data_IF_376739877748
#
_entry.id   IF_376739877748
#
_cell.length_a   1.000
_cell.length_b   1.000
_cell.length_c   1.000
_cell.angle_alpha   90.00
_cell.angle_beta   90.00
_cell.angle_gamma   90.00
#
_symmetry.space_group_name_H-M   'P 1'
#
loop_
_entity.id
_entity.type
_entity.pdbx_description
1 polymer ?
#
# COMPACT_ATOMS: atom_id res chain seq x y z
N UNK A 1 -59.58 -45.98 -25.47
CA UNK A 1 -58.40 -45.02 -25.82
C UNK A 1 -58.34 -44.46 -24.46
N UNK A 2 -56.64 -44.31 -24.11
CA UNK A 2 -56.50 -43.02 -23.38
C UNK A 2 -54.53 -43.59 -23.64
N UNK A 3 -53.86 -42.49 -24.07
CA UNK A 3 -52.26 -43.02 -24.64
C UNK A 3 -51.46 -41.76 -23.21
N UNK A 4 -50.57 -42.26 -23.61
CA UNK A 4 -49.19 -41.39 -23.03
C UNK A 4 -48.86 -41.25 -21.82
N UNK A 5 -47.67 -41.09 -21.37
CA UNK A 5 -46.13 -40.65 -21.94
C UNK A 5 -44.80 -42.18 -21.22
N UNK A 6 -44.84 -42.17 -21.74
CA UNK A 6 -43.13 -42.70 -22.05
C UNK A 6 -42.31 -41.62 -20.67
N UNK A 7 -41.78 -42.71 -20.21
CA UNK A 7 -40.37 -41.96 -18.96
C UNK A 7 -39.24 -41.89 -19.83
N UNK A 8 -38.25 -41.25 -20.28
CA UNK A 8 -36.90 -41.32 -20.71
C UNK A 8 -36.25 -41.37 -19.57
N UNK A 9 -35.42 -42.87 -19.02
CA UNK A 9 -35.10 -42.98 -18.01
C UNK A 9 -33.23 -42.67 -18.69
N UNK A 10 -32.42 -41.51 -17.77
CA UNK A 10 -31.31 -41.23 -18.31
C UNK A 10 -30.56 -42.16 -17.33
N UNK A 11 -29.79 -43.04 -18.82
CA UNK A 11 -28.67 -43.86 -18.01
C UNK A 11 -27.11 -43.74 -17.62
N UNK A 12 -27.16 -44.02 -16.58
CA UNK A 12 -25.72 -44.11 -15.53
C UNK A 12 -24.47 -43.76 -16.09
N UNK A 13 -24.34 -43.82 -17.29
CA UNK A 13 -22.96 -43.41 -18.01
C UNK A 13 -22.48 -42.33 -18.13
N UNK A 14 -23.61 -41.27 -17.78
CA UNK A 14 -23.44 -39.92 -18.74
C UNK A 14 -22.81 -38.85 -17.50
N UNK A 15 -23.14 -39.37 -15.86
CA UNK A 15 -22.70 -38.34 -14.82
C UNK A 15 -21.43 -38.60 -14.43
N UNK A 16 -20.19 -39.25 -15.15
CA UNK A 16 -18.90 -39.15 -14.66
C UNK A 16 -18.14 -38.03 -15.40
N UNK A 17 -18.31 -37.61 -16.45
CA UNK A 17 -17.66 -36.25 -16.59
C UNK A 17 -18.05 -35.03 -16.18
N UNK A 18 -19.36 -35.04 -16.46
CA UNK A 18 -19.79 -33.72 -15.19
C UNK A 18 -19.44 -33.73 -13.62
N UNK A 19 -19.55 -34.42 -13.02
CA UNK A 19 -18.61 -34.39 -11.24
C UNK A 19 -17.28 -34.01 -11.61
N UNK A 20 -15.90 -34.18 -12.14
CA UNK A 20 -14.83 -33.82 -12.48
C UNK A 20 -14.56 -32.67 -13.26
N UNK A 21 -15.15 -31.69 -14.32
CA UNK A 21 -15.12 -30.89 -14.50
C UNK A 21 -16.13 -29.58 -13.83
N UNK A 22 -16.96 -29.83 -12.78
CA UNK A 22 -17.85 -29.31 -11.34
C UNK A 22 -16.51 -28.81 -10.36
N UNK A 23 -15.55 -30.00 -10.24
CA UNK A 23 -14.64 -29.83 -8.90
C UNK A 23 -13.24 -28.34 -9.22
N UNK A 24 -13.06 -28.92 -10.62
CA UNK A 24 -11.96 -27.57 -11.16
C UNK A 24 -12.76 -26.01 -11.29
N UNK A 25 -13.64 -25.88 -12.04
CA UNK A 25 -14.52 -24.79 -11.92
C UNK A 25 -14.76 -24.09 -10.62
N UNK A 26 -14.98 -24.83 -9.33
CA UNK A 26 -14.80 -24.41 -8.35
C UNK A 26 -13.61 -24.22 -7.57
N UNK A 27 -12.23 -25.00 -8.05
CA UNK A 27 -11.37 -24.54 -7.61
C UNK A 27 -10.84 -23.19 -7.85
N UNK A 28 -11.17 -23.12 -9.41
CA UNK A 28 -10.74 -22.05 -10.18
C UNK A 28 -11.43 -20.85 -9.24
N UNK A 29 -12.53 -20.68 -9.41
CA UNK A 29 -13.57 -19.75 -9.01
C UNK A 29 -13.08 -19.49 -7.77
N UNK A 30 -12.81 -20.03 -6.86
CA UNK A 30 -12.12 -19.48 -5.09
C UNK A 30 -10.59 -19.32 -5.57
N UNK A 31 -9.97 -19.95 -6.29
CA UNK A 31 -8.52 -18.89 -6.36
C UNK A 31 -8.68 -17.47 -7.13
N UNK A 32 -9.87 -16.66 -7.46
CA UNK A 32 -10.11 -15.76 -8.14
C UNK A 32 -11.05 -15.06 -6.92
N UNK A 33 -11.97 -15.70 -6.08
CA UNK A 33 -12.35 -14.83 -5.15
C UNK A 33 -11.57 -14.48 -4.27
N UNK A 34 -10.22 -15.69 -3.27
CA UNK A 34 -9.69 -15.49 -2.92
C UNK A 34 -8.48 -14.33 -3.02
N UNK A 35 -8.02 -13.85 -4.29
CA UNK A 35 -7.84 -12.82 -5.26
C UNK A 35 -8.71 -11.34 -4.29
N UNK A 36 -9.87 -11.62 -4.87
CA UNK A 36 -10.37 -10.62 -4.20
C UNK A 36 -10.83 -9.94 -3.05
N UNK A 37 -11.00 -11.03 -2.13
CA UNK A 37 -11.20 -10.77 -0.51
C UNK A 37 -9.51 -10.72 -0.38
N UNK A 38 -8.34 -10.90 -0.97
CA UNK A 38 -7.08 -10.72 -0.07
C UNK A 38 -7.47 -8.95 -0.75
N UNK A 39 -7.94 -8.12 -1.72
CA UNK A 39 -7.74 -7.17 -1.48
C UNK A 39 -8.68 -6.12 -1.26
N UNK A 40 -9.66 -7.16 -0.38
CA UNK A 40 -11.20 -6.13 -0.12
C UNK A 40 -10.15 -5.91 1.78
N UNK A 41 -9.53 -7.03 2.49
CA UNK A 41 -8.74 -7.15 3.64
C UNK A 41 -7.70 -6.17 3.73
N UNK A 42 -6.86 -5.71 2.76
CA UNK A 42 -6.06 -5.00 2.59
C UNK A 42 -6.52 -3.23 2.98
N UNK A 43 -7.76 -3.38 2.22
CA UNK A 43 -8.15 -1.82 2.11
C UNK A 43 -8.96 -1.36 3.39
N UNK A 44 -9.53 -2.13 4.36
CA UNK A 44 -9.71 -1.76 6.01
C UNK A 44 -8.81 -0.97 6.99
N UNK A 45 -7.48 -0.90 6.38
CA UNK A 45 -6.55 0.09 7.22
C UNK A 45 -7.27 1.90 7.20
N UNK A 46 -6.92 2.61 7.86
CA UNK A 46 -7.11 4.31 7.67
C UNK A 46 -5.81 4.07 6.02
N UNK A 47 -7.35 4.90 4.93
CA UNK A 47 -6.21 4.72 4.08
C UNK A 47 -4.69 4.58 4.17
N UNK A 48 -3.66 3.68 4.14
CA UNK A 48 -2.53 3.25 3.59
C UNK A 48 -2.57 4.15 2.25
N UNK A 49 -2.13 5.35 2.07
CA UNK A 49 -1.34 6.00 0.72
C UNK A 49 -0.93 4.99 0.28
N UNK A 50 -0.92 4.56 -1.26
CA UNK A 50 0.24 3.70 -1.86
C UNK A 50 1.72 3.61 -2.11
N UNK A 51 2.22 4.30 -0.79
CA UNK A 51 3.48 5.02 -0.73
C UNK A 51 3.94 4.83 0.78
N UNK A 52 3.48 4.82 1.75
CA UNK A 52 4.52 4.00 2.90
C UNK A 52 4.51 2.36 3.12
N UNK A 53 5.40 2.33 3.47
CA UNK A 53 6.40 0.97 3.29
C UNK A 53 6.02 0.46 5.22
N UNK A 54 6.08 1.13 6.07
CA UNK A 54 6.40 0.70 7.58
C UNK A 54 5.79 2.47 8.15
N UNK A 55 4.65 2.43 8.65
CA UNK A 55 4.43 3.12 9.72
C UNK A 55 5.23 3.17 11.10
N UNK A 56 6.33 4.31 11.21
CA UNK A 56 6.71 4.77 12.44
C UNK A 56 5.98 5.29 13.89
N UNK A 57 5.00 6.19 13.36
CA UNK A 57 4.57 6.87 14.54
C UNK A 57 3.21 7.54 14.00
N UNK A 58 2.29 6.97 14.26
CA UNK A 58 0.63 6.98 13.82
C UNK A 58 0.43 8.47 14.15
N UNK A 59 0.78 8.91 15.11
CA UNK A 59 1.08 10.48 15.62
C UNK A 59 1.53 11.40 14.97
N UNK A 60 2.86 11.03 14.39
CA UNK A 60 3.26 12.16 14.08
C UNK A 60 3.01 12.93 12.75
N UNK A 61 3.35 14.34 13.39
CA UNK A 61 3.13 15.71 12.42
C UNK A 61 3.69 16.74 12.54
N UNK A 62 3.82 16.85 11.64
CA UNK A 62 4.99 18.57 11.46
C UNK A 62 4.11 20.05 11.57
N UNK A 63 4.45 20.44 12.63
CA UNK A 63 4.39 22.33 13.08
C UNK A 63 4.33 23.20 11.74
N UNK A 64 4.07 24.24 12.12
CA UNK A 64 4.98 25.32 11.28
C UNK A 64 5.70 25.59 11.92
N UNK A 65 6.36 25.62 12.89
CA UNK A 65 7.37 25.97 13.49
C UNK A 65 8.65 25.03 12.92
N UNK A 66 8.37 23.86 13.46
CA UNK A 66 9.19 22.72 12.89
C UNK A 66 9.62 22.87 11.73
N UNK A 67 8.34 22.85 10.46
CA UNK A 67 8.82 23.28 9.22
C UNK A 67 9.55 24.54 9.03
N UNK A 68 9.15 25.31 9.65
CA UNK A 68 10.11 26.92 9.34
C UNK A 68 11.71 26.88 9.86
N UNK A 69 11.97 25.94 10.77
CA UNK A 69 12.78 25.47 11.20
C UNK A 69 13.78 24.62 10.20
N UNK A 70 13.19 23.81 9.76
CA UNK A 70 13.45 22.39 8.58
C UNK A 70 14.47 23.29 7.55
N UNK A 71 13.50 24.23 7.14
CA UNK A 71 14.08 25.17 5.84
C UNK A 71 15.10 26.00 6.00
N UNK A 72 15.33 26.08 7.43
CA UNK A 72 17.12 26.92 7.60
C UNK A 72 17.99 25.96 7.56
N UNK A 73 18.01 24.54 7.25
CA UNK A 73 18.61 23.44 7.26
C UNK A 73 19.44 23.30 5.90
N UNK A 74 20.85 23.45 5.69
CA UNK A 74 21.41 22.89 4.44
C UNK A 74 20.98 21.56 3.40
N UNK A 75 20.93 21.88 2.61
CA UNK A 75 21.48 20.17 1.90
C UNK A 75 22.76 19.53 2.38
N UNK A 76 23.09 18.66 2.43
CA UNK A 76 24.61 17.23 3.06
C UNK A 76 24.15 18.03 4.53
N UNK A 77 23.50 18.65 5.36
CA UNK A 77 23.93 18.11 6.64
C UNK A 77 22.98 16.58 7.45
N UNK A 78 23.59 16.65 8.65
CA UNK A 78 23.11 15.09 9.11
C UNK A 78 21.55 14.88 9.46
N UNK A 79 21.08 13.71 8.74
CA UNK A 79 19.78 13.39 9.28
C UNK A 79 19.56 13.53 10.45
N UNK A 80 20.43 13.23 11.56
CA UNK A 80 20.38 13.58 12.98
C UNK A 80 20.11 14.76 13.13
N UNK A 81 20.36 16.01 12.39
CA UNK A 81 20.18 17.50 12.77
C UNK A 81 18.48 17.79 12.12
N UNK A 82 18.08 16.72 11.57
CA UNK A 82 16.97 16.60 11.02
C UNK A 82 16.02 16.06 11.80
N UNK A 83 16.47 15.27 12.36
CA UNK A 83 15.29 14.26 13.34
C UNK A 83 14.95 15.07 14.49
N UNK A 84 16.53 15.88 15.04
CA UNK A 84 15.94 17.07 16.20
C UNK A 84 14.77 17.75 16.24
N UNK A 85 15.09 18.18 14.72
CA UNK A 85 13.68 19.61 14.21
C UNK A 85 12.28 19.04 14.35
N UNK A 86 12.10 17.39 13.39
CA UNK A 86 10.76 17.01 13.12
C UNK A 86 10.64 15.62 13.79
N UNK A 87 11.60 15.25 15.16
CA UNK A 87 11.04 13.93 14.96
C UNK A 87 11.34 12.77 14.77
N UNK A 88 10.91 11.81 15.30
CA UNK A 88 10.25 10.57 14.00
C UNK A 88 9.43 10.65 13.06
N UNK A 89 9.11 10.16 11.87
CA UNK A 89 8.42 10.06 10.50
C UNK A 89 6.90 9.36 11.22
N UNK A 90 6.06 10.27 10.79
CA UNK A 90 4.95 9.04 10.15
C UNK A 90 4.88 7.71 10.20
N UNK A 91 6.01 7.64 8.79
CA UNK A 91 6.30 6.35 7.72
C UNK A 91 7.36 6.66 7.15
N UNK A 92 7.93 5.42 7.17
CA UNK A 92 9.28 5.07 6.16
C UNK A 92 8.65 4.56 4.79
N UNK A 93 8.80 5.22 3.88
CA UNK A 93 8.44 5.16 2.31
C UNK A 93 9.30 4.03 1.40
N UNK A 94 8.93 3.59 0.65
CA UNK A 94 10.10 2.70 -0.32
C UNK A 94 10.99 3.74 -0.63
N UNK A 95 12.71 3.45 -0.49
CA UNK A 95 13.49 4.07 -1.28
C UNK A 95 13.39 4.45 -2.62
N UNK A 96 14.41 4.89 -2.98
CA UNK A 96 13.83 5.55 -4.54
C UNK A 96 15.59 5.36 -4.88
N UNK A 97 16.05 4.53 -6.41
CA UNK A 97 17.54 5.21 -7.11
C UNK A 97 17.12 6.47 -7.42
N UNK A 98 18.21 7.00 -7.42
CA UNK A 98 18.10 8.99 -7.91
C UNK A 98 19.25 8.84 -8.89
N UNK A 99 20.25 8.11 -8.32
CA UNK A 99 21.26 8.16 -9.78
C UNK A 99 21.97 6.50 -9.54
N UNK A 100 23.17 6.61 -10.59
CA UNK A 100 24.02 5.07 -10.02
C UNK A 100 24.31 4.86 -9.15
N UNK A 101 24.15 4.02 -8.67
CA UNK A 101 24.66 3.80 -7.67
C UNK A 101 23.92 4.21 -5.69
N UNK A 102 23.42 5.44 -6.35
CA UNK A 102 22.52 6.29 -5.11
C UNK A 102 21.40 5.71 -5.01
N UNK A 103 20.90 5.44 -3.46
CA UNK A 103 19.34 5.24 -3.24
C UNK A 103 19.46 6.16 -1.70
N UNK A 104 17.99 7.10 -2.42
CA UNK A 104 17.45 8.18 -1.05
C UNK A 104 16.57 7.06 -0.15
N UNK A 105 16.79 7.11 1.14
CA UNK A 105 15.53 7.23 1.48
C UNK A 105 14.60 8.32 2.34
N UNK A 106 13.16 7.82 2.20
CA UNK A 106 12.25 8.50 2.22
C UNK A 106 11.33 8.09 3.41
N UNK A 107 10.92 9.86 4.03
CA UNK A 107 10.05 9.96 5.24
C UNK A 107 8.78 11.01 4.78
N UNK A 108 8.01 10.55 5.40
CA UNK A 108 6.61 11.35 5.00
C UNK A 108 6.27 11.80 6.67
N UNK A 109 6.35 12.94 6.50
CA UNK A 109 5.34 13.92 7.66
C UNK A 109 4.03 14.35 6.98
N UNK A 110 3.04 14.29 7.80
CA UNK A 110 1.73 15.19 7.30
C UNK A 110 1.75 16.64 7.94
N UNK A 111 1.42 17.54 7.36
CA UNK A 111 1.36 18.70 7.99
C UNK A 111 0.25 18.98 9.03
N UNK A 112 0.34 19.55 10.55
CA UNK A 112 -0.19 19.16 11.89
C UNK A 112 -1.34 20.63 10.86
N UNK A 113 -0.91 21.24 10.22
CA UNK A 113 -1.94 22.62 10.07
C UNK A 113 -2.79 22.06 8.44
N UNK A 114 -2.30 20.70 7.91
CA UNK A 114 -2.63 20.17 6.21
C UNK A 114 -2.63 19.14 6.19
N UNK A 115 -3.49 18.75 6.85
CA UNK A 115 -3.31 17.67 7.13
C UNK A 115 -3.30 16.46 5.51
N UNK A 116 -4.09 17.18 4.24
CA UNK A 116 -4.19 17.08 3.38
C UNK A 116 -2.28 17.27 2.31
N UNK A 117 -1.60 17.65 3.20
CA UNK A 117 -0.47 18.10 2.35
C UNK A 117 0.58 16.95 3.44
N UNK A 118 1.48 16.20 2.93
CA UNK A 118 2.91 16.02 3.31
C UNK A 118 4.19 16.43 3.07
N UNK A 119 4.84 16.41 3.84
CA UNK A 119 6.83 16.79 3.33
C UNK A 119 7.26 15.49 3.57
N UNK A 120 7.62 15.17 2.47
CA UNK A 120 8.43 13.80 2.17
C UNK A 120 9.94 14.68 2.21
N UNK A 121 10.86 13.97 3.09
CA UNK A 121 12.10 14.06 3.35
C UNK A 121 13.29 13.31 2.81
N UNK A 122 13.81 13.64 2.21
CA UNK A 122 14.98 13.08 1.51
C UNK A 122 16.32 12.33 2.09
N UNK A 123 16.91 11.28 2.29
CA UNK A 123 17.96 11.19 3.23
C UNK A 123 19.15 10.50 1.77
N UNK A 124 20.30 10.75 1.66
CA UNK A 124 21.42 9.80 0.87
C UNK A 124 22.55 9.85 1.78
N UNK A 125 22.93 8.65 2.34
CA UNK A 125 23.91 8.13 2.73
C UNK A 125 24.10 8.91 4.19
N UNK A 126 23.37 8.64 5.16
CA UNK A 126 22.54 9.58 6.54
C UNK A 126 22.83 11.42 6.13
N UNK A 127 22.49 11.77 5.11
CA UNK A 127 22.61 13.13 4.98
C UNK A 127 21.56 13.79 4.10
N UNK A 128 20.92 14.87 4.53
CA UNK A 128 19.63 15.58 4.15
C UNK A 128 19.81 15.99 2.75
N UNK A 129 19.25 15.62 1.95
CA UNK A 129 19.31 15.86 0.30
C UNK A 129 18.26 16.65 -0.23
N UNK A 130 17.25 16.95 0.82
CA UNK A 130 16.17 17.77 0.28
C UNK A 130 14.87 17.05 0.64
N UNK A 131 13.68 18.16 0.20
CA UNK A 131 12.34 17.90 0.52
C UNK A 131 11.81 17.85 -0.53
N UNK A 132 10.72 17.71 -0.45
CA UNK A 132 9.07 17.88 -1.54
C UNK A 132 7.82 18.16 -0.65
N UNK A 133 6.72 18.69 -1.14
CA UNK A 133 5.27 18.81 -0.63
C UNK A 133 4.64 17.18 -1.66
N UNK A 134 3.83 16.73 -1.42
CA UNK A 134 3.03 16.20 -1.85
C UNK A 134 1.30 16.75 -1.34
N UNK A 135 0.85 16.69 -2.28
CA UNK A 135 -0.65 17.01 -2.13
C UNK A 135 -0.97 16.05 -2.76
N UNK A 136 -2.64 15.42 -2.19
CA UNK A 136 -3.48 14.35 -2.22
C UNK A 136 -4.32 14.86 -3.26
#
# INVERSE_FOLDING_TARGET
MVSTPHSAGLSPEVIKPFLAGGLLLALIGLVFDFQGARRWWSASGVAATPSCEAIVRSDAQLSREQLAKLLTVPERGSKETVREIVAEPYCRMASLPVRSGVTAEREAYPLAFDPSTQLIILYENDEYAGYRFRFQ
#
